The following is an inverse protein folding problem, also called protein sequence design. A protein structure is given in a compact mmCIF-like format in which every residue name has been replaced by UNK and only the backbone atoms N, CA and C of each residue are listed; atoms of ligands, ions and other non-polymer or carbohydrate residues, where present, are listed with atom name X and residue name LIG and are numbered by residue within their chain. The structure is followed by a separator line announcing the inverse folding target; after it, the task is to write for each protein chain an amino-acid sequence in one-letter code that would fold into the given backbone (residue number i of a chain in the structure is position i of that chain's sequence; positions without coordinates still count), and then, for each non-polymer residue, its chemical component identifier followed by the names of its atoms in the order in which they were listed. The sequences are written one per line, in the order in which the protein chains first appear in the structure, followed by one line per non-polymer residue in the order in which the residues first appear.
data_IF_160281762995
#
_entry.id   IF_160281762995
#
_cell.length_a   1.000
_cell.length_b   1.000
_cell.length_c   1.000
_cell.angle_alpha   90.00
_cell.angle_beta   90.00
_cell.angle_gamma   90.00
#
_symmetry.space_group_name_H-M   'P 1'
#
loop_
_entity.id
_entity.type
_entity.pdbx_description
1 polymer ?
#
# COMPACT_ATOMS: atom_id res chain seq x y z
N UNK A 1 20.74 1.77 -26.51
CA UNK A 1 19.65 1.69 -25.54
C UNK A 1 18.47 2.63 -25.35
N UNK A 2 17.70 1.66 -25.66
CA UNK A 2 16.25 2.63 -25.74
C UNK A 2 16.00 3.24 -24.67
N UNK A 3 15.95 4.31 -24.80
CA UNK A 3 15.21 5.46 -23.77
C UNK A 3 13.94 5.43 -24.28
N UNK A 4 13.13 5.16 -22.91
CA UNK A 4 12.21 4.99 -22.30
C UNK A 4 11.39 3.31 -22.84
N UNK A 5 12.10 2.71 -22.23
CA UNK A 5 11.95 1.04 -21.75
C UNK A 5 10.93 0.99 -20.28
N UNK A 6 10.22 0.35 -20.47
CA UNK A 6 9.33 0.04 -19.46
C UNK A 6 9.65 -1.31 -19.11
N UNK A 7 9.82 -2.30 -19.53
CA UNK A 7 10.17 -3.37 -19.63
C UNK A 7 11.84 -3.84 -18.62
N UNK A 8 12.09 -4.75 -17.64
CA UNK A 8 12.94 -4.83 -17.24
C UNK A 8 13.38 -6.71 -17.38
N UNK A 9 14.38 -6.95 -17.93
CA UNK A 9 14.78 -8.09 -18.26
C UNK A 9 14.34 -9.33 -19.53
N UNK A 10 13.31 -7.59 -20.05
CA UNK A 10 12.08 -8.27 -21.43
C UNK A 10 12.77 -6.85 -22.37
N UNK A 11 12.78 -7.08 -23.23
CA UNK A 11 12.39 -6.46 -24.81
C UNK A 11 10.88 -5.50 -24.50
N UNK A 12 10.68 -4.25 -24.72
CA UNK A 12 9.45 -4.19 -24.70
C UNK A 12 8.53 -3.94 -26.12
N UNK A 13 7.65 -4.30 -26.24
CA UNK A 13 6.54 -4.91 -27.46
C UNK A 13 6.27 -6.58 -27.57
N UNK A 14 6.40 -7.24 -26.41
CA UNK A 14 6.10 -8.30 -25.75
C UNK A 14 4.49 -8.62 -25.83
N UNK A 15 4.36 -9.65 -24.98
CA UNK A 15 3.05 -9.75 -24.36
C UNK A 15 2.50 -9.23 -23.50
N UNK A 16 1.59 -8.18 -23.40
CA UNK A 16 1.13 -7.08 -22.38
C UNK A 16 -0.42 -7.60 -22.18
N UNK A 17 -0.09 -6.82 -21.13
CA UNK A 17 -2.15 -7.15 -20.45
C UNK A 17 -2.73 -6.07 -21.49
N UNK A 18 -4.24 -6.61 -21.36
CA UNK A 18 -4.78 -5.84 -21.75
C UNK A 18 -5.53 -4.58 -21.28
N UNK A 19 -5.66 -3.39 -21.57
CA UNK A 19 -5.98 -1.99 -21.57
C UNK A 19 -4.57 -1.45 -20.98
N UNK A 20 -3.79 -1.94 -20.00
CA UNK A 20 -2.81 -1.82 -18.87
C UNK A 20 -1.46 -1.73 -19.57
N UNK A 21 -1.33 -2.38 -20.51
CA UNK A 21 -0.26 -2.60 -21.06
C UNK A 21 1.15 -3.33 -20.46
N UNK A 22 0.80 -3.99 -19.77
CA UNK A 22 1.93 -4.15 -18.28
C UNK A 22 2.60 -5.32 -19.05
N UNK A 23 4.15 -5.40 -18.58
CA UNK A 23 4.60 -6.69 -19.38
C UNK A 23 3.93 -7.80 -18.54
N UNK A 24 4.02 -8.91 -19.08
CA UNK A 24 3.58 -10.28 -18.73
C UNK A 24 4.68 -11.17 -18.71
N UNK A 25 5.83 -11.09 -19.15
CA UNK A 25 6.67 -12.13 -19.38
C UNK A 25 8.40 -11.23 -18.65
N UNK A 26 8.43 -10.08 -18.23
CA UNK A 26 9.44 -9.96 -17.33
C UNK A 26 8.83 -8.73 -16.29
N UNK A 27 9.68 -8.02 -15.48
CA UNK A 27 9.99 -7.10 -15.10
C UNK A 27 8.83 -5.31 -15.67
N UNK A 28 8.46 -4.96 -14.64
CA UNK A 28 7.64 -3.75 -15.22
C UNK A 28 7.24 -2.98 -14.37
N UNK A 29 7.85 -1.64 -14.44
CA UNK A 29 8.36 -0.15 -13.70
C UNK A 29 7.10 0.42 -13.81
N UNK A 30 6.14 0.39 -14.44
CA UNK A 30 4.78 1.34 -14.87
C UNK A 30 3.93 0.42 -14.12
N UNK A 31 4.12 -0.35 -13.34
CA UNK A 31 3.02 -0.65 -12.19
C UNK A 31 3.54 -0.46 -10.85
N UNK A 32 4.71 -0.23 -10.50
CA UNK A 32 4.65 1.00 -9.00
C UNK A 32 4.90 2.03 -9.45
N UNK A 33 4.99 2.74 -10.58
CA UNK A 33 4.57 4.10 -10.91
C UNK A 33 3.40 4.40 -10.48
N UNK A 34 2.25 3.20 -11.57
CA UNK A 34 0.72 3.11 -11.10
C UNK A 34 0.03 3.55 -9.68
N UNK A 35 0.82 2.58 -8.98
CA UNK A 35 0.29 2.32 -7.68
C UNK A 35 0.69 3.52 -7.09
N UNK A 36 2.18 4.00 -7.23
CA UNK A 36 2.21 5.55 -6.31
C UNK A 36 1.31 6.61 -7.06
N UNK A 37 1.12 6.82 -7.81
CA UNK A 37 0.10 7.64 -8.59
C UNK A 37 -0.75 7.91 -7.59
N UNK A 38 -1.50 6.42 -7.44
CA UNK A 38 -2.82 6.11 -7.08
C UNK A 38 -3.49 6.55 -5.57
N UNK A 39 -1.87 6.58 -4.60
CA UNK A 39 -1.98 6.93 -3.77
C UNK A 39 -2.00 8.34 -3.13
N UNK A 40 -1.63 9.32 -4.38
CA UNK A 40 -2.18 10.89 -4.42
C UNK A 40 -3.44 10.75 -4.30
N UNK A 41 -4.81 9.93 -4.71
CA UNK A 41 -5.88 9.86 -4.61
C UNK A 41 -6.30 9.14 -3.32
N UNK A 42 -5.94 8.23 -3.08
CA UNK A 42 -6.39 7.35 -1.42
C UNK A 42 -6.23 8.00 -0.70
N UNK A 43 -5.03 8.71 -0.38
CA UNK A 43 -4.60 9.05 0.96
C UNK A 43 -5.00 10.39 1.40
N UNK A 44 -5.36 11.19 0.79
CA UNK A 44 -6.15 12.67 1.33
C UNK A 44 -7.48 11.98 1.35
N UNK A 45 -8.10 11.54 0.23
CA UNK A 45 -9.09 10.88 0.87
C UNK A 45 -9.36 9.93 2.30
N UNK A 46 -8.62 8.95 2.31
CA UNK A 46 -8.69 8.54 3.31
C UNK A 46 -8.52 8.95 4.84
N UNK A 47 -8.12 10.33 4.48
CA UNK A 47 -7.37 11.51 5.59
C UNK A 47 -8.78 12.16 5.96
N UNK A 48 -9.97 12.95 5.02
CA UNK A 48 -10.71 13.24 5.08
C UNK A 48 -11.99 12.69 5.35
N UNK A 49 -11.85 10.92 4.89
CA UNK A 49 -12.66 10.25 5.81
C UNK A 49 -12.81 10.26 7.15
N UNK A 50 -11.76 10.10 7.71
CA UNK A 50 -11.51 9.58 9.16
C UNK A 50 -11.56 11.24 9.66
N UNK A 51 -11.38 12.12 9.39
CA UNK A 51 -11.74 13.88 9.50
C UNK A 51 -13.26 13.78 9.97
N UNK A 52 -14.01 12.71 8.94
CA UNK A 52 -15.45 13.05 9.01
C UNK A 52 -16.11 12.50 10.21
N UNK A 53 -17.18 13.57 10.87
CA UNK A 53 -17.95 13.11 11.78
C UNK A 53 -18.27 11.90 12.62
N UNK A 54 -18.11 10.53 11.35
CA UNK A 54 -18.28 9.39 11.96
C UNK A 54 -17.55 8.68 12.64
N UNK A 55 -16.49 9.32 13.35
CA UNK A 55 -15.40 8.71 14.29
C UNK A 55 -15.34 9.57 15.16
N UNK A 56 -16.15 9.62 16.61
CA UNK A 56 -16.27 10.98 17.44
C UNK A 56 -14.89 10.60 18.49
N UNK A 57 -14.71 9.05 18.57
CA UNK A 57 -13.99 8.71 19.14
C UNK A 57 -12.18 8.80 19.08
N UNK A 58 -12.18 8.88 17.51
CA UNK A 58 -10.73 9.22 17.27
C UNK A 58 -10.07 10.48 17.66
N UNK A 59 -9.44 10.73 18.46
CA UNK A 59 -8.98 11.87 18.62
C UNK A 59 -7.94 12.51 17.13
N UNK A 60 -7.33 13.62 16.80
CA UNK A 60 -6.24 13.79 16.10
C UNK A 60 -4.95 12.63 15.75
N UNK A 61 -4.34 12.98 17.06
CA UNK A 61 -3.70 11.99 16.98
C UNK A 61 -3.79 10.34 16.51
N UNK A 62 -5.07 9.53 16.64
CA UNK A 62 -5.16 8.41 16.34
C UNK A 62 -5.19 8.87 14.99
N UNK A 63 -6.34 9.33 13.89
CA UNK A 63 -6.28 9.91 12.95
C UNK A 63 -4.83 10.35 12.21
N UNK A 64 -4.18 10.72 12.58
CA UNK A 64 -2.61 10.85 12.03
C UNK A 64 -1.63 9.40 11.92
N UNK A 65 -1.76 8.92 12.86
CA UNK A 65 -1.22 7.60 13.05
C UNK A 65 -1.73 6.72 12.05
N UNK A 66 -3.20 6.74 11.84
CA UNK A 66 -3.30 5.42 11.08
C UNK A 66 -3.04 6.19 9.08
N UNK A 67 -3.04 7.29 9.38
CA UNK A 67 -2.98 8.31 7.90
C UNK A 67 -1.00 7.38 7.74
N UNK A 68 -0.26 7.96 8.59
CA UNK A 68 1.08 7.71 8.73
C UNK A 68 1.25 6.46 8.34
N UNK A 69 0.31 4.73 9.47
CA UNK A 69 0.17 3.65 9.01
C UNK A 69 0.27 3.47 7.49
N UNK A 70 -0.99 3.98 6.59
CA UNK A 70 -1.47 3.71 5.79
C UNK A 70 -0.23 4.59 4.56
N UNK A 71 0.13 5.40 4.93
CA UNK A 71 1.20 5.66 4.14
C UNK A 71 2.87 4.90 3.63
N UNK A 72 3.00 4.76 5.23
CA UNK A 72 4.34 3.84 5.22
C UNK A 72 4.08 2.53 4.60
N UNK A 73 2.97 1.98 4.63
CA UNK A 73 2.29 0.80 4.30
C UNK A 73 2.40 0.65 2.66
N UNK A 74 1.93 1.95 2.08
CA UNK A 74 1.66 2.05 0.79
C UNK A 74 3.26 2.09 0.29
N UNK A 75 3.89 2.74 0.89
CA UNK A 75 5.43 3.24 0.06
C UNK A 75 5.98 1.58 0.09
N UNK A 76 5.88 0.69 1.24
CA UNK A 76 6.32 -0.29 1.56
C UNK A 76 6.22 -0.77 0.01
N UNK A 77 4.87 -1.08 -0.44
CA UNK A 77 4.32 -1.74 -1.40
C UNK A 77 4.90 -1.19 -2.36
N UNK A 78 4.80 -0.41 -3.08
CA UNK A 78 5.78 0.74 -4.15
C UNK A 78 7.33 -0.40 -4.19
N UNK A 79 7.91 0.08 -2.84
CA UNK A 79 9.08 -0.34 -2.81
C UNK A 79 9.66 -1.90 -3.55
N UNK A 80 8.21 -2.59 -2.76
CA UNK A 80 8.52 -3.97 -2.85
C UNK A 80 8.25 -4.85 -4.64
N UNK A 81 7.11 -3.54 -5.06
CA UNK A 81 7.10 -3.80 -6.50
C UNK A 81 8.14 -3.20 -7.20
N UNK A 82 9.03 -2.19 -7.00
CA UNK A 82 9.58 -1.94 -8.04
C UNK A 82 10.97 -2.36 -7.91
N UNK A 83 11.05 -3.37 -6.38
CA UNK A 83 12.34 -4.77 -6.06
C UNK A 83 11.53 -5.65 -6.73
N UNK A 84 10.33 -6.42 -7.35
CA UNK A 84 9.94 -7.29 -8.31
C UNK A 84 10.63 -6.83 -9.54
N UNK A 85 9.70 -5.88 -10.17
CA UNK A 85 10.16 -5.46 -11.29
C UNK A 85 11.62 -5.02 -11.50
N UNK A 86 12.77 -4.74 -11.14
CA UNK A 86 13.80 -4.81 -10.85
C UNK A 86 15.00 -6.08 -10.92
N UNK A 87 13.98 -6.98 -10.45
CA UNK A 87 14.21 -8.44 -10.41
C UNK A 87 13.74 -9.13 -12.11
N UNK A 88 13.45 -8.17 -12.75
CA UNK A 88 12.86 -8.99 -14.04
C UNK A 88 11.87 -9.73 -14.23
N UNK A 89 10.94 -9.74 -12.78
CA UNK A 89 9.59 -10.68 -13.07
C UNK A 89 8.91 -10.39 -13.02
N UNK A 90 7.50 -11.21 -13.69
CA UNK A 90 6.46 -10.78 -14.46
C UNK A 90 5.68 -11.08 -13.09
N UNK A 91 4.46 -9.87 -13.12
CA UNK A 91 3.70 -9.83 -12.22
C UNK A 91 2.54 -10.54 -11.74
N UNK A 92 2.01 -11.31 -13.42
CA UNK A 92 1.12 -12.16 -13.01
C UNK A 92 2.21 -13.97 -12.81
N UNK A 93 3.27 -14.08 -12.34
CA UNK A 93 4.22 -15.17 -12.00
C UNK A 93 4.89 -14.35 -11.12
N UNK A 94 4.87 -13.97 -9.63
CA UNK A 94 5.30 -13.41 -9.03
C UNK A 94 5.99 -14.42 -8.25
N UNK A 95 7.53 -14.47 -7.80
CA UNK A 95 7.94 -15.40 -6.81
C UNK A 95 7.72 -15.31 -5.63
N UNK A 96 8.11 -16.45 -4.87
CA UNK A 96 8.04 -16.34 -3.18
C UNK A 96 8.83 -15.24 -2.74
N UNK A 97 9.37 -14.55 -3.06
CA UNK A 97 9.72 -13.67 -1.96
C UNK A 97 9.29 -12.58 -2.27
N UNK A 98 8.87 -12.36 -3.42
CA UNK A 98 7.48 -10.92 -3.86
C UNK A 98 6.46 -11.23 -3.10
N UNK A 99 5.94 -12.62 -2.49
CA UNK A 99 4.77 -12.81 -2.48
C UNK A 99 4.92 -12.44 -0.44
N UNK A 100 6.61 -13.04 -0.28
CA UNK A 100 6.59 -12.58 1.48
C UNK A 100 6.50 -11.14 1.96
N UNK A 101 7.40 -10.49 0.95
CA UNK A 101 7.22 -9.27 0.84
C UNK A 101 5.69 -7.93 0.72
N UNK A 102 4.99 -8.23 -0.41
CA UNK A 102 3.97 -8.02 0.08
C UNK A 102 2.77 -8.41 0.76
N UNK A 103 2.77 -9.95 1.18
CA UNK A 103 1.88 -10.25 2.65
C UNK A 103 2.26 -9.94 3.66
N UNK A 104 3.43 -10.07 3.81
CA UNK A 104 4.57 -8.79 5.08
C UNK A 104 4.26 -7.38 5.14
N UNK A 105 4.33 -6.25 4.10
CA UNK A 105 3.92 -5.09 4.46
C UNK A 105 2.22 -4.94 4.73
N UNK A 106 1.62 -5.56 4.10
CA UNK A 106 0.31 -6.05 4.20
C UNK A 106 -0.55 -6.29 5.46
N UNK A 107 0.52 -7.12 6.45
CA UNK A 107 -0.01 -7.85 7.79
C UNK A 107 0.67 -6.87 8.70
N UNK A 108 1.75 -6.60 8.53
CA UNK A 108 2.35 -5.08 9.17
C UNK A 108 1.91 -4.03 9.08
N UNK A 109 0.95 -3.71 8.25
CA UNK A 109 0.27 -2.49 7.89
C UNK A 109 -0.99 -2.74 8.75
N UNK A 110 -1.89 -3.70 8.28
CA UNK A 110 -3.28 -4.13 8.97
C UNK A 110 -2.82 -3.90 10.78
N UNK A 111 -1.93 -4.96 11.10
CA UNK A 111 -1.30 -5.15 12.09
C UNK A 111 -1.20 -4.18 13.22
N UNK A 112 -0.52 -2.69 12.76
CA UNK A 112 -0.46 -1.73 13.13
C UNK A 112 -1.60 -0.86 13.50
N UNK A 113 -2.21 -0.86 12.03
CA UNK A 113 -3.67 0.19 12.03
C UNK A 113 -4.90 -0.33 13.17
N UNK A 114 -4.66 -1.81 13.55
CA UNK A 114 -5.89 -2.54 14.10
C UNK A 114 -5.17 -2.32 15.94
N UNK A 115 -4.19 -2.46 16.03
CA UNK A 115 -3.35 -2.02 16.68
C UNK A 115 -3.51 -0.60 17.80
N UNK A 116 -3.53 0.28 16.71
CA UNK A 116 -4.21 2.00 16.99
C UNK A 116 -5.65 1.92 17.33
N UNK A 117 -6.42 0.70 16.70
CA UNK A 117 -8.09 1.41 17.06
C UNK A 117 -8.27 0.56 18.15
N UNK A 118 -7.55 -0.62 18.19
CA UNK A 118 -7.79 -1.30 19.29
C UNK A 118 -7.56 -0.97 21.00
N UNK A 119 -6.48 -0.04 20.72
CA UNK A 119 -5.70 1.11 21.53
C UNK A 119 -7.11 1.91 22.19
N UNK A 120 -7.19 2.62 20.97
CA UNK A 120 -8.78 3.79 21.55
C UNK A 120 -9.99 3.18 22.12
N UNK A 121 -10.11 1.43 21.66
CA UNK A 121 -11.50 1.29 22.06
C UNK A 121 -11.48 0.83 23.74
N UNK A 122 -10.11 0.37 24.33
CA UNK A 122 -9.68 -0.38 25.50
C UNK A 122 -9.78 0.93 26.07
N UNK A 123 -9.58 1.95 25.52
CA UNK A 123 -9.31 3.16 26.61
C UNK A 123 -10.50 4.16 26.59
N UNK A 124 -10.98 3.88 25.82
CA UNK A 124 -12.59 4.39 25.98
C UNK A 124 -13.70 3.60 26.70
N UNK A 125 -13.47 2.59 27.03
CA UNK A 125 -14.20 1.57 27.65
C UNK A 125 -13.77 1.34 29.17
N UNK A 126 -12.31 2.10 29.49
CA UNK A 126 -11.95 2.50 30.65
C UNK A 126 -12.30 4.00 31.10
N UNK A 127 -12.23 4.70 31.08
CA UNK A 127 -12.97 5.97 30.68
C UNK A 127 -14.68 6.19 31.24
N UNK A 128 -15.14 5.23 30.69
CA UNK A 128 -16.96 4.58 30.78
C UNK A 128 -16.98 3.70 32.58
N UNK A 129 -16.38 2.94 32.75
CA UNK A 129 -16.45 2.75 34.19
C UNK A 129 -16.12 3.40 35.48
N UNK A 130 -15.40 4.67 35.47
CA UNK A 130 -14.81 5.32 35.81
C UNK A 130 -15.87 6.30 36.82
N UNK A 131 -16.46 6.55 35.37
CA UNK A 131 -17.91 8.12 35.91
C UNK A 131 -19.14 7.07 36.32
N UNK A 132 -19.20 5.81 36.51
CA UNK A 132 -20.54 4.85 36.67
C UNK A 132 -20.59 4.32 38.46
#
# INVERSE_FOLDING_TARGET
MISGAHGVGVLDGGPDLPFLGWSTQGGDLRIAHFVELHALQVLPFIGWFLSAKHFPHLRTAHRVALVWTLCLGHRGLVVSLLGQALRGQSSIAPDMLTWLTWGGVVSATVIVAAAVVLHVRLNTAHSTRLVA
#
